data_IF_458452997286
#
_entry.id   IF_458452997286
#
_cell.length_a   1.000
_cell.length_b   1.000
_cell.length_c   1.000
_cell.angle_alpha   90.00
_cell.angle_beta   90.00
_cell.angle_gamma   90.00
#
_symmetry.space_group_name_H-M   'P 1'
#
loop_
_entity.id
_entity.type
_entity.pdbx_description
1 polymer ?
#
# COMPACT_ATOMS: atom_id res chain seq x y z
N UNK A 1 8.81 -3.72 24.92
CA UNK A 1 7.26 -3.78 24.66
C UNK A 1 7.03 -3.26 23.02
N UNK A 2 6.17 -3.49 21.90
CA UNK A 2 6.40 -3.17 20.84
C UNK A 2 5.45 -2.05 20.76
N UNK A 3 5.34 -1.10 20.03
CA UNK A 3 4.80 0.16 19.70
C UNK A 3 3.49 -0.76 18.76
N UNK A 4 2.53 0.07 18.72
CA UNK A 4 1.25 0.02 17.80
C UNK A 4 1.74 0.07 16.33
N UNK A 5 2.96 1.13 15.73
CA UNK A 5 3.25 1.19 14.71
C UNK A 5 4.28 -0.68 14.40
N UNK A 6 4.95 -0.84 15.17
CA UNK A 6 5.62 -2.09 14.51
C UNK A 6 4.79 -3.32 14.68
N UNK A 7 3.71 -3.49 15.37
CA UNK A 7 2.58 -4.34 15.57
C UNK A 7 1.78 -4.08 13.93
N UNK A 8 1.73 -2.99 13.82
CA UNK A 8 0.85 -3.18 12.53
C UNK A 8 1.60 -3.08 10.86
N UNK A 9 3.02 -2.84 11.25
CA UNK A 9 4.00 -3.37 10.19
C UNK A 9 4.46 -4.72 10.32
N UNK A 10 4.41 -5.24 11.06
CA UNK A 10 4.14 -7.02 11.52
C UNK A 10 3.23 -7.54 11.13
N UNK A 11 2.10 -6.82 10.78
CA UNK A 11 1.12 -8.06 10.47
C UNK A 11 0.17 -7.59 8.78
N UNK A 12 1.58 -6.61 8.23
CA UNK A 12 0.97 -5.69 6.75
C UNK A 12 2.49 -6.92 6.12
N UNK A 13 3.53 -7.00 6.54
CA UNK A 13 4.61 -7.96 6.56
C UNK A 13 3.47 -9.69 6.11
N UNK A 14 2.90 -10.30 7.55
CA UNK A 14 2.54 -11.48 7.51
C UNK A 14 1.48 -10.92 6.21
N UNK A 15 0.62 -10.42 6.11
CA UNK A 15 -0.28 -10.18 5.10
C UNK A 15 0.18 -10.62 3.58
N UNK A 16 1.25 -9.68 3.15
CA UNK A 16 1.86 -9.85 2.07
C UNK A 16 2.55 -10.98 1.85
N UNK A 17 3.45 -11.91 2.70
CA UNK A 17 3.68 -13.24 2.60
C UNK A 17 3.02 -14.29 2.53
N UNK A 18 1.36 -14.05 3.45
CA UNK A 18 0.35 -15.14 2.86
C UNK A 18 -0.48 -14.80 1.56
N UNK A 19 -0.02 -13.48 0.72
CA UNK A 19 -0.39 -13.32 -0.65
C UNK A 19 0.21 -13.93 -1.56
N UNK A 20 1.91 -13.46 -1.04
CA UNK A 20 2.91 -14.40 -2.18
C UNK A 20 2.52 -16.12 -2.15
N UNK A 21 2.23 -16.39 -0.90
CA UNK A 21 2.05 -17.80 -1.02
C UNK A 21 0.54 -18.17 -1.70
N UNK A 22 -0.58 -17.75 -2.04
CA UNK A 22 -1.48 -17.64 -2.51
C UNK A 22 -1.84 -17.84 -3.96
N UNK A 23 -0.70 -16.77 -4.49
CA UNK A 23 -0.54 -15.94 -5.73
C UNK A 23 0.99 -15.46 -5.71
N UNK A 24 1.75 -16.61 -6.46
CA UNK A 24 3.27 -16.14 -6.67
C UNK A 24 3.48 -15.07 -7.21
N UNK A 25 4.92 -14.49 -6.82
CA UNK A 25 4.91 -12.75 -7.16
C UNK A 25 3.74 -12.27 -6.49
N UNK A 26 3.17 -12.13 -5.92
CA UNK A 26 1.74 -10.87 -5.68
C UNK A 26 2.61 -9.42 -5.03
N UNK A 27 3.38 -9.76 -4.34
CA UNK A 27 4.05 -8.13 -3.65
C UNK A 27 5.03 -7.70 -4.63
N UNK A 28 5.65 -8.84 -6.05
CA UNK A 28 6.91 -7.64 -6.38
C UNK A 28 5.68 -7.08 -7.59
N UNK A 29 4.73 -7.56 -8.10
CA UNK A 29 3.61 -6.90 -8.86
C UNK A 29 3.13 -5.56 -8.16
N UNK A 30 2.71 -6.18 -7.06
CA UNK A 30 2.45 -4.73 -6.57
C UNK A 30 3.21 -3.60 -6.49
N UNK A 31 4.56 -4.15 -6.35
CA UNK A 31 5.07 -3.09 -6.01
C UNK A 31 5.20 -2.26 -7.08
N UNK A 32 5.63 -3.32 -8.63
CA UNK A 32 5.97 -2.31 -9.98
C UNK A 32 4.36 -1.44 -10.50
N UNK A 33 2.98 -2.16 -9.87
CA UNK A 33 1.83 -1.64 -10.29
C UNK A 33 2.36 -0.17 -9.36
N UNK A 34 2.34 0.17 -8.12
CA UNK A 34 2.60 0.84 -6.87
C UNK A 34 3.65 2.17 -7.81
N UNK A 35 4.72 1.59 -8.58
CA UNK A 35 5.72 2.54 -8.76
C UNK A 35 5.00 2.96 -10.13
N UNK A 36 4.42 2.55 -11.31
CA UNK A 36 3.54 3.03 -12.35
C UNK A 36 2.36 3.87 -12.05
N UNK A 37 1.74 3.42 -10.88
CA UNK A 37 0.83 4.42 -10.39
C UNK A 37 1.23 6.31 -10.16
N UNK A 38 2.49 6.06 -9.01
CA UNK A 38 3.13 7.07 -8.56
C UNK A 38 3.69 7.96 -9.75
N UNK A 39 4.03 7.36 -11.05
CA UNK A 39 5.01 7.68 -11.69
C UNK A 39 3.85 8.51 -12.66
N UNK A 40 2.83 8.22 -13.11
CA UNK A 40 1.44 8.79 -13.59
C UNK A 40 0.58 9.34 -13.06
N UNK A 41 0.46 9.27 -11.69
CA UNK A 41 -0.79 10.18 -10.92
C UNK A 41 -0.10 11.65 -10.28
N UNK A 42 -0.30 12.48 -10.99
CA UNK A 42 0.23 14.10 -10.52
C UNK A 42 0.12 14.39 -8.86
N UNK A 43 -0.99 13.75 -8.63
CA UNK A 43 -1.58 14.27 -7.35
C UNK A 43 -1.16 13.48 -5.96
N UNK A 44 -1.64 14.01 -4.98
CA UNK A 44 -1.15 12.96 -3.48
C UNK A 44 -2.04 11.95 -3.54
N UNK A 45 -1.93 10.71 -2.94
CA UNK A 45 -2.61 9.20 -3.63
C UNK A 45 -2.56 8.66 -1.91
N UNK A 46 -3.25 7.93 -1.61
CA UNK A 46 -3.56 7.00 -0.47
C UNK A 46 -3.52 5.79 -1.03
N UNK A 47 -2.79 4.70 -0.32
CA UNK A 47 -2.54 3.36 -0.72
C UNK A 47 -4.05 2.57 -1.05
N UNK A 48 -5.25 3.20 -0.84
CA UNK A 48 -6.32 2.56 -1.01
C UNK A 48 -7.04 3.02 -2.17
N UNK A 49 -6.26 4.13 -2.64
CA UNK A 49 -6.17 4.47 -4.28
C UNK A 49 -5.55 3.60 -5.00
N UNK A 50 -4.68 3.53 -5.12
CA UNK A 50 -3.46 2.18 -5.66
C UNK A 50 -4.45 1.06 -5.74
N UNK A 51 -4.83 0.23 -4.60
CA UNK A 51 -5.57 -0.57 -4.59
C UNK A 51 -6.59 -0.94 -5.09
N UNK A 52 -7.46 0.10 -4.91
CA UNK A 52 -8.94 -0.09 -6.00
C UNK A 52 -8.55 0.46 -7.23
N UNK A 53 -7.87 1.25 -7.80
CA UNK A 53 -7.36 1.07 -9.13
C UNK A 53 -7.51 -0.23 -9.82
N UNK A 54 -5.96 -0.89 -9.23
CA UNK A 54 -5.48 -1.58 -9.87
C UNK A 54 -6.72 -3.03 -9.75
N UNK A 55 -7.16 -3.54 -8.44
CA UNK A 55 -8.08 -4.18 -8.23
C UNK A 55 -9.26 -4.43 -9.00
N UNK A 56 -10.12 -3.02 -9.25
CA UNK A 56 -10.88 -2.36 -10.27
C UNK A 56 -10.79 -2.83 -11.14
N UNK A 57 -9.59 -2.89 -12.30
CA UNK A 57 -9.84 -3.03 -13.06
C UNK A 57 -9.06 -4.65 -13.68
N UNK A 58 -8.86 -5.24 -12.75
CA UNK A 58 -8.28 -6.74 -12.86
C UNK A 58 -6.87 -7.09 -13.28
N UNK A 59 -6.26 -5.52 -13.00
CA UNK A 59 -4.62 -6.37 -13.00
C UNK A 59 -3.88 -6.74 -12.15
N UNK A 60 -4.17 -7.08 -10.95
CA UNK A 60 -3.69 -7.66 -9.79
C UNK A 60 -4.64 -8.58 -9.25
N UNK A 61 -4.67 -9.39 -8.48
CA UNK A 61 -5.52 -10.70 -8.03
C UNK A 61 -5.78 -9.96 -6.39
N UNK A 62 -6.70 -9.18 -5.16
CA UNK A 62 -7.16 -9.33 -4.48
C UNK A 62 -6.65 -9.79 -3.61
N UNK A 63 -5.35 -9.36 -2.74
CA UNK A 63 -4.98 -10.69 -1.85
C UNK A 63 -5.73 -10.86 -0.57
N UNK A 64 -5.69 -11.90 0.08
CA UNK A 64 -5.77 -12.22 1.09
C UNK A 64 -6.29 -11.44 2.17
N UNK A 65 -5.78 -10.57 2.73
CA UNK A 65 -5.55 -9.43 3.69
C UNK A 65 -4.96 -8.23 3.38
N UNK A 66 -6.42 -7.35 2.93
CA UNK A 66 -5.63 -6.09 2.04
C UNK A 66 -4.93 -5.24 3.54
N UNK A 67 -4.29 -5.52 4.08
CA UNK A 67 -2.75 -5.34 5.13
C UNK A 67 -1.93 -5.70 4.02
N UNK A 68 -2.13 -6.74 3.65
CA UNK A 68 -0.53 -6.64 2.25
C UNK A 68 -0.24 -5.54 1.40
N UNK A 69 -1.01 -4.39 0.99
CA UNK A 69 -0.71 -3.59 0.32
C UNK A 69 -0.05 -2.71 1.03
N UNK A 70 -0.44 -2.44 2.82
CA UNK A 70 0.78 -1.76 3.14
C UNK A 70 2.07 -2.14 3.61
N UNK A 71 2.62 -3.40 3.68
CA UNK A 71 3.86 -3.82 3.21
C UNK A 71 4.33 -3.45 2.15
N UNK A 72 3.87 -3.54 1.11
CA UNK A 72 4.04 -2.55 -0.51
C UNK A 72 4.30 -1.07 -0.19
N UNK A 73 3.44 -0.75 0.29
CA UNK A 73 3.82 0.74 -0.01
C UNK A 73 4.90 1.07 1.21
N UNK A 74 5.21 0.50 2.20
CA UNK A 74 5.95 0.64 3.34
C UNK A 74 7.74 0.13 2.51
N UNK A 75 7.84 -0.97 1.65
CA UNK A 75 8.87 -1.11 0.42
C UNK A 75 9.34 -0.03 -0.08
N UNK A 76 8.14 0.21 -0.91
CA UNK A 76 8.27 1.55 -2.12
C UNK A 76 8.85 2.98 -1.12
N UNK A 77 8.22 2.79 -0.18
CA UNK A 77 9.00 4.28 0.57
C UNK A 77 10.38 3.95 0.72
N UNK A 78 10.71 2.48 1.37
CA UNK A 78 12.25 2.30 1.38
C UNK A 78 12.73 2.38 0.36
N UNK A 79 12.55 2.01 -0.56
CA UNK A 79 13.11 2.03 -1.50
C UNK A 79 13.41 2.99 -2.83
N UNK A 80 13.03 4.25 -2.29
CA UNK A 80 12.68 5.31 -2.80
C UNK A 80 12.00 5.76 -3.98
N UNK A 81 10.83 5.06 -3.68
CA UNK A 81 10.31 5.05 -5.15
C UNK A 81 8.81 5.97 -4.87
N UNK A 82 8.57 6.13 -3.54
CA UNK A 82 7.70 7.23 -3.36
C UNK A 82 8.16 8.11 -2.08
N UNK A 83 7.12 9.37 -1.71
CA UNK A 83 7.30 9.64 -0.05
C UNK A 83 6.14 10.39 0.67
N UNK A 84 6.15 10.30 1.60
CA UNK A 84 5.26 10.97 2.32
C UNK A 84 4.60 12.38 2.27
N UNK A 85 3.83 12.99 2.23
CA UNK A 85 3.50 14.08 1.85
C UNK A 85 2.31 14.49 2.82
N UNK A 86 1.85 14.33 3.32
CA UNK A 86 0.79 14.79 4.15
C UNK A 86 -0.18 13.66 4.45
N UNK A 87 -1.65 14.01 4.65
CA UNK A 87 -2.13 13.20 5.57
C UNK A 87 -3.85 13.44 4.75
N UNK A 88 -4.49 12.59 4.57
CA UNK A 88 -5.83 12.42 4.19
C UNK A 88 -6.89 12.52 5.38
N UNK A 89 -7.82 12.64 5.17
CA UNK A 89 -9.14 12.53 6.20
C UNK A 89 -9.17 11.05 5.89
N UNK A 90 -9.62 9.91 7.01
CA UNK A 90 -10.16 8.50 7.02
C UNK A 90 -11.48 8.86 6.18
N UNK A 91 -12.35 8.43 5.12
CA UNK A 91 -13.21 7.97 4.69
C UNK A 91 -14.27 7.72 5.62
N UNK A 92 -15.50 7.05 5.31
CA UNK A 92 -16.69 7.21 5.94
C UNK A 92 -16.90 5.90 6.70
N UNK A 93 -15.75 5.64 7.01
CA UNK A 93 -15.69 3.96 7.81
C UNK A 93 -15.43 4.57 9.31
N UNK A 94 -14.42 5.64 9.44
CA UNK A 94 -14.85 6.04 10.74
C UNK A 94 -13.65 5.14 12.05
N UNK A 95 -13.18 4.10 11.32
CA UNK A 95 -11.96 3.63 11.85
C UNK A 95 -10.57 3.91 12.55
N UNK A 96 -10.43 4.53 11.64
CA UNK A 96 -8.87 4.88 11.56
C UNK A 96 -8.46 6.15 11.57
N UNK A 97 -7.60 6.45 11.96
CA UNK A 97 -6.87 7.79 11.84
C UNK A 97 -7.09 8.28 10.82
N UNK A 98 -5.88 9.80 10.15
CA UNK A 98 -5.72 10.03 9.32
C UNK A 98 -4.91 9.04 8.31
N UNK A 99 -5.31 8.94 6.77
CA UNK A 99 -4.14 8.04 5.79
C UNK A 99 -3.16 8.86 5.23
N UNK A 100 -1.87 8.30 5.47
CA UNK A 100 -0.87 8.88 4.64
C UNK A 100 -1.16 8.82 3.31
N UNK A 101 -0.70 10.22 3.10
CA UNK A 101 -0.69 10.63 1.08
C UNK A 101 0.64 10.74 0.94
N UNK A 102 1.12 9.71 -0.23
CA UNK A 102 1.79 9.46 -0.55
C UNK A 102 2.22 10.86 -2.29
N UNK A 103 3.08 10.67 -2.62
CA UNK A 103 3.29 10.79 -4.08
C UNK A 103 4.93 10.46 -4.07
N UNK A 104 5.17 10.51 -5.78
CA UNK A 104 6.41 10.04 -6.40
C UNK A 104 7.64 10.76 -5.77
N UNK A 105 8.77 10.28 -5.52
CA UNK A 105 9.81 10.84 -4.78
C UNK A 105 10.54 11.56 -5.98
N UNK A 106 10.87 12.51 -5.22
CA UNK A 106 11.45 13.92 -6.18
C UNK A 106 13.11 14.51 -6.09
#
# INVERSE_FOLDING_TARGET
MKTAEELAERGAKRAAAHADRVSEGWSEKALGFLAIFADGFSDPFTVEQVRDYWEGIGYIRRPPDARAWGAVVKRAHREGIIEPCGYAKSGKSGHAGPRTLWRRKQ
#
